data_IF_175146263546
#
_entry.id   IF_175146263546
#
_cell.length_a   1.000
_cell.length_b   1.000
_cell.length_c   1.000
_cell.angle_alpha   90.00
_cell.angle_beta   90.00
_cell.angle_gamma   90.00
#
_symmetry.space_group_name_H-M   'P 1'
#
loop_
_entity.id
_entity.type
_entity.pdbx_description
1 polymer ?
#
# COMPACT_ATOMS: atom_id res chain seq x y z
N UNK A 1 -10.95 9.23 -27.14
CA UNK A 1 -10.00 8.25 -27.37
C UNK A 1 -10.13 6.66 -26.61
N UNK A 2 -11.17 6.09 -27.27
CA UNK A 2 -11.88 5.06 -26.20
C UNK A 2 -10.62 4.06 -26.57
N UNK A 3 -10.19 3.74 -25.32
CA UNK A 3 -9.35 2.85 -24.82
C UNK A 3 -9.84 1.23 -25.18
N UNK A 4 -9.72 0.25 -26.19
CA UNK A 4 -10.49 -0.45 -26.46
C UNK A 4 -10.00 -1.78 -25.63
N UNK A 5 -11.23 -2.40 -24.80
CA UNK A 5 -10.95 -3.45 -24.01
C UNK A 5 -10.52 -4.63 -24.02
N UNK A 6 -9.73 -4.66 -25.00
CA UNK A 6 -8.66 -5.91 -25.47
C UNK A 6 -7.54 -5.36 -25.60
N UNK A 7 -6.87 -4.49 -25.41
CA UNK A 7 -5.53 -3.74 -25.09
C UNK A 7 -4.94 -4.15 -23.97
N UNK A 8 -3.99 -5.04 -23.53
CA UNK A 8 -3.08 -5.29 -22.48
C UNK A 8 -2.35 -3.32 -22.04
N UNK A 9 -2.77 -3.45 -20.66
CA UNK A 9 -2.63 -2.27 -20.23
C UNK A 9 -1.52 -2.08 -18.85
N UNK A 10 -1.18 -3.14 -18.15
CA UNK A 10 -0.49 -3.46 -17.61
C UNK A 10 0.43 -4.92 -18.07
N UNK A 11 1.65 -4.33 -16.39
CA UNK A 11 2.69 -5.99 -17.01
C UNK A 11 2.04 -7.06 -17.05
N UNK A 12 1.60 -7.24 -16.06
CA UNK A 12 0.83 -8.47 -14.70
C UNK A 12 -0.19 -8.72 -15.81
N UNK A 13 -0.45 -9.80 -16.72
CA UNK A 13 -1.20 -10.57 -17.36
C UNK A 13 -2.28 -11.09 -16.64
N UNK A 14 -1.89 -11.75 -15.28
CA UNK A 14 -2.61 -12.42 -14.33
C UNK A 14 -2.08 -11.74 -12.73
N UNK A 15 -3.38 -11.95 -12.22
CA UNK A 15 -2.30 -11.69 -10.73
C UNK A 15 -3.56 -12.91 -10.03
N UNK A 16 -2.91 -14.18 -9.02
CA UNK A 16 -3.07 -14.85 -8.38
C UNK A 16 -3.33 -14.54 -7.20
N UNK A 17 -2.84 -13.69 -6.70
CA UNK A 17 -2.90 -13.31 -5.02
C UNK A 17 -2.77 -11.53 -4.83
N UNK A 18 -3.45 -11.47 -3.81
CA UNK A 18 -4.14 -10.30 -3.56
C UNK A 18 -3.71 -10.23 -2.11
N UNK A 19 -2.89 -9.32 -1.27
CA UNK A 19 -2.61 -9.21 0.16
C UNK A 19 -2.87 -8.38 0.90
N UNK A 20 -3.42 -8.28 1.52
CA UNK A 20 -3.47 -7.08 2.81
C UNK A 20 -2.66 -7.10 3.79
N UNK A 21 -2.37 -6.27 4.46
CA UNK A 21 -1.44 -6.21 5.65
C UNK A 21 -1.88 -4.63 6.19
N UNK A 22 -2.10 -4.73 7.30
CA UNK A 22 -2.19 -3.66 8.45
C UNK A 22 -1.43 -2.68 8.41
N UNK A 23 -1.20 -1.78 8.25
CA UNK A 23 -0.49 -0.60 7.99
C UNK A 23 0.28 0.17 9.53
N UNK A 24 -0.43 -0.12 10.27
CA UNK A 24 -0.09 0.42 11.87
C UNK A 24 -1.36 -0.43 13.12
N UNK A 25 -0.65 -1.08 13.16
CA UNK A 25 -1.25 -1.96 14.48
C UNK A 25 -1.35 -0.78 15.58
N UNK A 26 -2.39 -0.59 16.61
CA UNK A 26 -2.14 0.04 18.22
C UNK A 26 -1.64 -0.61 18.98
N UNK A 27 -0.79 -0.72 19.73
CA UNK A 27 -0.46 -1.12 21.11
C UNK A 27 0.76 -1.90 20.68
N UNK A 28 1.31 -2.35 19.73
CA UNK A 28 2.56 -2.58 19.30
C UNK A 28 3.74 -1.84 19.68
N UNK A 29 5.02 -2.19 19.74
CA UNK A 29 6.29 -1.92 20.36
C UNK A 29 6.53 -0.83 19.00
N UNK A 30 6.33 -1.79 17.77
CA UNK A 30 6.64 -1.33 16.23
C UNK A 30 5.69 -1.36 15.43
N UNK A 31 4.92 -0.24 15.40
CA UNK A 31 3.56 -0.36 14.65
C UNK A 31 3.41 -0.89 13.33
N UNK A 32 4.76 -0.65 12.86
CA UNK A 32 4.88 -1.46 11.53
C UNK A 32 5.17 -2.14 11.30
N UNK A 33 5.33 -3.46 12.50
CA UNK A 33 5.50 -4.51 12.47
C UNK A 33 5.22 -5.81 11.16
N UNK A 34 3.86 -5.84 11.47
CA UNK A 34 3.33 -6.51 10.23
C UNK A 34 3.64 -6.36 8.57
N UNK A 35 3.74 -4.93 8.21
CA UNK A 35 4.39 -4.35 7.09
C UNK A 35 5.78 -5.16 7.04
N UNK A 36 7.01 -4.93 7.77
CA UNK A 36 8.15 -5.56 8.25
C UNK A 36 7.89 -6.84 7.38
N UNK A 37 7.59 -7.82 8.36
CA UNK A 37 7.23 -8.83 8.33
C UNK A 37 6.86 -9.53 6.97
N UNK A 38 5.89 -8.79 6.20
CA UNK A 38 5.76 -8.79 4.57
C UNK A 38 6.21 -8.48 3.57
N UNK A 39 7.16 -7.62 4.07
CA UNK A 39 8.10 -6.95 3.16
C UNK A 39 9.45 -8.00 3.07
N UNK A 40 9.54 -8.89 3.93
CA UNK A 40 10.46 -9.94 4.05
C UNK A 40 9.74 -11.18 3.08
N UNK A 41 8.71 -11.18 2.75
CA UNK A 41 8.59 -12.20 1.74
C UNK A 41 8.76 -13.00 0.75
N UNK A 42 8.82 -13.99 -0.02
CA UNK A 42 9.49 -14.50 -1.27
C UNK A 42 8.96 -15.75 -1.32
N UNK A 43 9.69 -16.18 -2.87
CA UNK A 43 9.07 -17.09 -3.81
C UNK A 43 7.56 -17.41 -3.63
N UNK A 44 7.27 -18.55 -3.13
CA UNK A 44 5.47 -19.20 -2.66
C UNK A 44 4.70 -18.50 -1.73
N UNK A 45 5.46 -17.85 -0.90
CA UNK A 45 4.64 -17.17 0.21
C UNK A 45 4.50 -15.61 -0.02
N UNK A 46 5.59 -15.12 -0.62
CA UNK A 46 5.26 -13.67 -1.67
C UNK A 46 4.09 -13.40 -2.34
N UNK A 47 3.42 -12.40 -2.51
CA UNK A 47 1.93 -12.51 -3.30
C UNK A 47 2.45 -11.71 -4.91
N UNK A 48 1.51 -11.85 -5.51
CA UNK A 48 1.52 -11.41 -7.06
C UNK A 48 1.37 -9.90 -7.12
N UNK A 49 0.09 -9.25 -5.97
CA UNK A 49 0.34 -8.03 -5.38
C UNK A 49 0.23 -7.89 -4.14
N UNK A 50 0.75 -7.33 -3.20
CA UNK A 50 1.37 -6.38 -2.11
C UNK A 50 0.29 -5.58 -1.73
N UNK A 51 -0.36 -5.82 -0.87
CA UNK A 51 -1.24 -4.15 -0.48
C UNK A 51 -1.46 -3.82 1.09
N UNK A 52 -0.33 -2.48 0.79
CA UNK A 52 -0.15 -1.85 2.75
C UNK A 52 -1.62 -1.10 2.62
N UNK A 53 -2.46 -1.92 3.32
CA UNK A 53 -4.04 -1.93 3.64
C UNK A 53 -3.96 -0.89 4.68
N UNK A 54 -4.27 0.98 4.08
CA UNK A 54 -4.34 2.01 5.16
C UNK A 54 -6.17 2.30 5.86
N UNK A 55 -6.96 1.46 5.26
CA UNK A 55 -8.46 1.29 5.18
C UNK A 55 -8.70 0.40 6.28
N UNK A 56 -9.48 -0.67 5.81
CA UNK A 56 -10.10 -1.61 6.90
C UNK A 56 -9.42 -2.41 7.81
N UNK A 57 -7.93 -2.45 7.25
CA UNK A 57 -7.44 -3.06 8.00
C UNK A 57 -6.76 -2.52 8.89
N UNK A 58 -6.54 -1.35 8.95
CA UNK A 58 -5.88 -0.14 9.79
C UNK A 58 -7.31 0.72 10.63
N UNK A 59 -7.10 0.81 11.95
CA UNK A 59 -7.54 1.57 12.62
C UNK A 59 -7.60 3.05 12.16
N UNK A 60 -8.66 3.41 12.35
CA UNK A 60 -8.94 4.90 11.74
C UNK A 60 -8.02 6.37 12.48
N UNK A 61 -7.74 5.64 13.82
CA UNK A 61 -6.59 6.41 14.75
C UNK A 61 -5.68 6.24 14.10
N UNK A 62 -4.52 5.26 13.68
CA UNK A 62 -3.72 4.75 13.22
C UNK A 62 -3.37 5.37 11.82
N UNK A 63 -4.29 5.89 10.85
CA UNK A 63 -4.06 5.57 9.36
C UNK A 63 -3.43 6.92 9.26
N UNK A 64 -2.75 8.00 10.00
CA UNK A 64 -2.04 8.88 9.63
C UNK A 64 -0.60 8.43 10.18
N UNK A 65 -0.35 7.28 10.94
CA UNK A 65 0.96 6.83 11.18
C UNK A 65 0.88 5.72 9.90
N UNK A 66 0.05 4.81 9.49
CA UNK A 66 0.05 3.89 8.73
C UNK A 66 0.57 4.50 7.47
N UNK A 67 0.34 5.51 7.21
CA UNK A 67 0.72 6.62 5.79
C UNK A 67 2.32 6.65 6.31
N UNK A 68 2.73 7.05 7.10
CA UNK A 68 4.09 7.15 7.29
C UNK A 68 4.86 5.74 7.74
N UNK A 69 4.27 4.93 7.99
CA UNK A 69 5.29 3.16 7.83
C UNK A 69 4.86 3.07 6.46
N UNK A 70 3.98 2.88 5.83
CA UNK A 70 3.96 2.59 4.66
C UNK A 70 5.50 2.87 3.53
N UNK A 71 5.81 4.61 3.89
CA UNK A 71 6.43 4.93 3.24
C UNK A 71 8.49 4.83 3.65
N UNK A 72 8.05 4.57 5.21
CA UNK A 72 9.36 3.83 5.65
C UNK A 72 9.51 2.69 5.45
N UNK A 73 8.89 1.74 5.62
CA UNK A 73 8.98 0.52 5.08
C UNK A 73 9.55 0.13 3.58
N UNK A 74 8.69 0.33 2.55
CA UNK A 74 8.88 0.72 1.48
C UNK A 74 10.30 1.19 0.88
N UNK A 75 10.97 2.17 1.18
CA UNK A 75 12.06 3.14 1.14
C UNK A 75 13.16 1.86 1.88
N UNK A 76 12.96 1.46 2.49
CA UNK A 76 13.83 0.77 3.22
C UNK A 76 13.77 -1.05 2.36
N UNK A 77 12.64 -1.78 2.09
CA UNK A 77 12.96 -3.32 1.02
C UNK A 77 11.78 -3.24 -0.17
N UNK A 78 11.20 -2.03 -0.50
CA UNK A 78 10.48 -1.90 -1.56
C UNK A 78 11.06 -2.14 -2.76
N UNK A 79 12.21 -1.90 -2.85
CA UNK A 79 12.81 -2.28 -3.88
C UNK A 79 13.26 -3.60 -4.62
N UNK A 80 13.22 -4.46 -3.56
CA UNK A 80 13.70 -5.79 -3.12
C UNK A 80 12.34 -6.92 -3.40
N UNK A 81 11.34 -6.22 -2.87
CA UNK A 81 9.81 -6.78 -3.07
C UNK A 81 9.86 -7.66 -4.55
N UNK A 82 9.55 -8.44 -4.43
CA UNK A 82 9.66 -10.05 -5.91
C UNK A 82 8.46 -9.64 -6.33
N UNK A 83 7.49 -8.21 -6.25
CA UNK A 83 6.24 -8.37 -6.88
C UNK A 83 5.44 -6.99 -6.62
N UNK A 84 4.53 -6.63 -7.50
CA UNK A 84 3.82 -5.72 -7.38
C UNK A 84 3.50 -5.02 -5.82
N UNK A 85 3.56 -3.66 -5.57
CA UNK A 85 2.82 -2.93 -4.52
C UNK A 85 2.27 -1.85 -4.84
N UNK A 86 0.63 -2.31 -4.14
CA UNK A 86 -0.24 -1.37 -4.53
C UNK A 86 -0.94 -1.05 -3.11
N UNK A 87 -0.69 0.34 -2.39
CA UNK A 87 -1.26 0.48 -1.06
C UNK A 87 -2.52 1.02 -0.73
N UNK A 88 -3.73 -0.20 -0.29
CA UNK A 88 -4.92 0.71 -0.30
C UNK A 88 -5.07 1.93 0.54
N UNK A 89 -5.46 3.19 0.05
CA UNK A 89 -5.82 4.12 0.91
C UNK A 89 -7.39 4.72 1.03
N UNK A 90 -7.69 5.06 1.90
CA UNK A 90 -9.25 5.58 2.16
C UNK A 90 -9.86 6.15 1.18
N UNK A 91 -11.52 5.81 1.03
CA UNK A 91 -12.27 6.48 -0.22
C UNK A 91 -13.60 6.37 0.37
N UNK A 92 -14.29 6.93 0.20
CA UNK A 92 -15.65 6.56 0.14
C UNK A 92 -16.51 7.59 -0.96
N UNK A 93 -17.53 7.06 -1.87
CA UNK A 93 -17.97 7.71 -2.83
C UNK A 93 -19.37 9.35 -2.02
N UNK A 94 -19.54 8.58 -0.74
CA UNK A 94 -20.67 9.66 -0.20
C UNK A 94 -20.04 10.62 1.41
N UNK A 95 -18.94 10.25 1.05
CA UNK A 95 -17.61 11.19 2.19
C UNK A 95 -16.86 12.08 1.31
N UNK A 96 -16.79 13.47 1.03
CA UNK A 96 -15.93 14.43 0.59
C UNK A 96 -14.50 14.07 1.37
N UNK A 97 -14.23 14.37 2.64
CA UNK A 97 -13.98 14.49 3.58
C UNK A 97 -12.83 13.02 3.47
N UNK A 98 -13.10 11.88 3.45
CA UNK A 98 -12.31 10.72 3.71
C UNK A 98 -11.87 10.38 1.87
N UNK A 99 -12.90 11.09 0.81
CA UNK A 99 -11.74 11.19 -0.30
C UNK A 99 -10.70 12.15 -0.39
N UNK A 100 -10.63 13.05 0.61
CA UNK A 100 -9.60 14.23 0.63
C UNK A 100 -8.77 13.62 1.55
N UNK A 101 -8.75 13.06 2.31
CA UNK A 101 -7.49 12.03 3.03
C UNK A 101 -6.85 10.84 2.31
N UNK A 102 -7.67 10.65 1.87
CA UNK A 102 -7.66 9.40 0.80
C UNK A 102 -6.16 9.78 -0.32
N UNK A 103 -6.42 11.20 -0.98
CA UNK A 103 -5.66 11.81 -1.18
C UNK A 103 -4.35 12.58 -1.03
N UNK A 104 -4.42 13.14 0.07
CA UNK A 104 -3.15 13.64 0.93
C UNK A 104 -2.16 12.28 1.38
N UNK A 105 -2.88 11.28 1.68
CA UNK A 105 -2.03 10.10 2.08
C UNK A 105 -1.04 9.69 0.21
N UNK A 106 -2.19 9.31 -0.79
CA UNK A 106 -1.74 9.21 -2.15
C UNK A 106 -0.21 10.47 -2.40
N UNK A 107 -0.57 11.63 -2.14
CA UNK A 107 0.65 12.92 -1.89
C UNK A 107 1.88 12.36 -0.85
N UNK A 108 1.34 12.15 -0.22
CA UNK A 108 2.56 11.94 0.52
C UNK A 108 3.67 10.92 0.54
N UNK A 109 2.63 9.56 0.23
CA UNK A 109 3.57 8.30 -0.18
C UNK A 109 4.23 8.57 -1.49
N UNK A 110 3.57 9.36 -2.28
CA UNK A 110 3.89 9.28 -3.78
C UNK A 110 5.37 10.36 -4.04
N UNK A 111 5.44 11.26 -2.69
CA UNK A 111 6.79 12.34 -2.84
C UNK A 111 7.95 11.62 -3.06
N UNK A 112 8.68 12.05 -3.94
CA UNK A 112 10.25 11.47 -3.60
C UNK A 112 10.74 11.95 -3.17
N UNK A 113 10.83 13.05 -2.26
CA UNK A 113 11.42 13.52 -0.93
C UNK A 113 11.28 12.72 -0.01
N UNK A 114 9.94 12.31 -0.03
CA UNK A 114 9.89 11.28 1.45
C UNK A 114 10.49 9.69 1.25
N UNK A 115 11.12 9.56 0.04
CA UNK A 115 11.89 8.38 -0.02
C UNK A 115 11.53 7.15 -0.61
N UNK A 116 10.11 6.82 -0.85
CA UNK A 116 9.40 5.88 -0.90
C UNK A 116 8.69 5.45 -2.17
N UNK A 117 9.39 6.47 -3.15
CA UNK A 117 9.59 6.16 -5.03
C UNK A 117 10.87 6.82 -5.59
N UNK A 118 11.60 6.28 -5.94
CA UNK A 118 13.22 6.29 -6.49
C UNK A 118 12.90 5.82 -8.20
#
# INVERSE_FOLDING_TARGET
MTARHDERLHDRKFVRTFFTTPTAVEGEEDSAKMLRSASGLSGMEAPDVWVPDNEDATAPSMRDEGAHNIIEVLSENGAAFPSEIHPRVVWHRDSPQTRYQGFQHMLDIADPDNGAVE
#
